data_IF_640301196828
#
_entry.id   IF_640301196828
#
_cell.length_a   1.000
_cell.length_b   1.000
_cell.length_c   1.000
_cell.angle_alpha   90.00
_cell.angle_beta   90.00
_cell.angle_gamma   90.00
#
_symmetry.space_group_name_H-M   'P 1'
#
loop_
_entity.id
_entity.type
_entity.pdbx_description
1 polymer ?
#
# COMPACT_ATOMS: atom_id res chain seq x y z
N UNK A 1 -61.42 -28.29 20.66
CA UNK A 1 -60.81 -28.66 19.83
C UNK A 1 -61.98 -30.16 18.93
N UNK A 2 -63.13 -29.70 18.58
CA UNK A 2 -63.59 -28.74 17.54
C UNK A 2 -63.70 -29.47 16.41
N UNK A 3 -64.64 -30.56 16.48
CA UNK A 3 -65.40 -31.66 15.18
C UNK A 3 -65.67 -30.39 14.59
N UNK A 4 -66.50 -29.20 14.31
CA UNK A 4 -66.39 -28.57 13.97
C UNK A 4 -65.64 -27.97 12.92
N UNK A 5 -63.94 -27.94 13.05
CA UNK A 5 -62.84 -27.73 12.28
C UNK A 5 -63.05 -29.06 11.14
N UNK A 6 -63.18 -30.09 11.73
CA UNK A 6 -62.80 -31.45 10.76
C UNK A 6 -63.70 -31.61 9.79
N UNK A 7 -65.49 -30.95 10.33
CA UNK A 7 -66.05 -30.85 9.48
C UNK A 7 -66.01 -30.14 8.49
N UNK A 8 -65.52 -29.08 8.76
CA UNK A 8 -65.23 -27.64 7.82
C UNK A 8 -64.32 -28.00 6.73
N UNK A 9 -63.55 -29.02 6.95
CA UNK A 9 -62.14 -29.44 6.26
C UNK A 9 -62.71 -30.06 5.28
N UNK A 10 -63.74 -31.32 5.65
CA UNK A 10 -63.83 -32.02 5.00
C UNK A 10 -65.34 -31.47 4.06
N UNK A 11 -65.86 -30.79 4.62
CA UNK A 11 -66.95 -30.20 2.86
C UNK A 11 -66.09 -29.41 2.14
N UNK A 12 -64.57 -28.86 2.74
CA UNK A 12 -64.35 -27.81 1.72
C UNK A 12 -63.40 -28.99 0.91
N UNK A 13 -62.61 -29.79 1.13
CA UNK A 13 -62.05 -30.47 0.40
C UNK A 13 -62.92 -31.47 -0.65
N UNK A 14 -64.74 -31.47 0.04
CA UNK A 14 -65.25 -32.43 -1.06
C UNK A 14 -66.14 -31.21 -1.97
N UNK A 15 -65.78 -29.72 -1.72
CA UNK A 15 -65.63 -29.16 -2.76
C UNK A 15 -64.95 -27.96 -3.61
N UNK A 16 -63.84 -28.53 -3.39
CA UNK A 16 -62.35 -28.09 -4.38
C UNK A 16 -62.63 -29.36 -5.33
N UNK A 17 -63.40 -28.75 -6.55
CA UNK A 17 -62.91 -29.75 -7.65
C UNK A 17 -61.89 -30.02 -8.00
N UNK A 18 -62.21 -31.53 -8.32
CA UNK A 18 -61.06 -32.53 -8.84
C UNK A 18 -60.90 -32.49 -10.15
N UNK A 19 -61.39 -31.12 -10.91
CA UNK A 19 -60.93 -31.33 -12.43
C UNK A 19 -60.12 -30.33 -12.20
N UNK A 20 -58.88 -29.68 -12.72
CA UNK A 20 -57.28 -29.40 -12.95
C UNK A 20 -58.02 -27.94 -13.09
N UNK A 21 -58.01 -26.65 -12.41
CA UNK A 21 -58.40 -25.56 -12.92
C UNK A 21 -57.85 -24.36 -13.81
N UNK A 22 -56.48 -25.13 -14.39
CA UNK A 22 -55.77 -24.54 -15.25
C UNK A 22 -55.58 -25.32 -16.47
N UNK A 23 -56.03 -25.10 -17.49
CA UNK A 23 -55.34 -25.81 -19.05
C UNK A 23 -54.35 -25.57 -19.35
N UNK A 24 -53.74 -26.52 -19.97
CA UNK A 24 -52.60 -26.00 -20.49
C UNK A 24 -52.35 -24.86 -21.58
N UNK A 25 -53.89 -24.26 -21.72
CA UNK A 25 -53.66 -23.46 -22.34
C UNK A 25 -54.26 -21.90 -21.73
N UNK A 26 -54.54 -22.28 -20.49
CA UNK A 26 -53.96 -20.97 -19.62
C UNK A 26 -52.77 -21.10 -19.02
N UNK A 27 -52.38 -22.05 -18.93
CA UNK A 27 -50.46 -22.09 -18.43
C UNK A 27 -49.96 -21.22 -19.69
N UNK A 28 -50.08 -21.70 -20.70
CA UNK A 28 -49.70 -21.10 -22.05
C UNK A 28 -49.72 -19.58 -22.42
N UNK A 29 -51.06 -19.30 -21.72
CA UNK A 29 -51.60 -17.93 -21.67
C UNK A 29 -50.58 -16.86 -20.69
N UNK A 30 -50.24 -17.66 -19.64
CA UNK A 30 -49.83 -16.89 -18.52
C UNK A 30 -47.97 -16.94 -18.54
N UNK A 31 -47.70 -18.03 -19.41
CA UNK A 31 -46.11 -17.90 -19.85
C UNK A 31 -46.05 -16.65 -20.64
N UNK A 32 -46.96 -16.76 -21.64
CA UNK A 32 -46.65 -15.73 -22.91
C UNK A 32 -46.80 -14.42 -21.89
N UNK A 33 -47.87 -14.16 -20.97
CA UNK A 33 -47.85 -12.75 -20.29
C UNK A 33 -46.78 -11.90 -19.49
N UNK A 34 -46.10 -13.52 -19.03
CA UNK A 34 -45.19 -13.20 -18.43
C UNK A 34 -43.45 -12.86 -18.85
N UNK A 35 -43.50 -13.41 -20.03
CA UNK A 35 -42.34 -12.90 -21.01
C UNK A 35 -42.90 -11.63 -21.78
N UNK A 36 -43.89 -11.19 -22.14
CA UNK A 36 -44.26 -9.70 -22.52
C UNK A 36 -44.20 -8.91 -21.02
N UNK A 37 -43.99 -8.86 -19.99
CA UNK A 37 -43.04 -8.25 -19.16
C UNK A 37 -41.87 -8.08 -18.87
N UNK A 38 -41.43 -9.23 -18.95
CA UNK A 38 -39.89 -9.01 -19.34
C UNK A 38 -39.29 -8.35 -20.24
N UNK A 39 -39.64 -8.10 -20.87
CA UNK A 39 -39.84 -7.53 -22.55
C UNK A 39 -39.69 -5.76 -22.36
N UNK A 40 -40.30 -5.45 -21.46
CA UNK A 40 -41.06 -3.74 -20.92
C UNK A 40 -40.25 -3.63 -19.11
N UNK A 41 -38.85 -3.55 -19.55
CA UNK A 41 -38.13 -2.40 -18.51
C UNK A 41 -38.46 -1.29 -18.78
N UNK A 42 -39.60 -0.76 -18.11
CA UNK A 42 -39.76 0.82 -17.70
C UNK A 42 -38.41 1.24 -17.26
N UNK A 43 -37.42 2.07 -17.17
CA UNK A 43 -36.92 2.59 -16.43
C UNK A 43 -37.22 3.80 -15.83
N UNK A 44 -37.67 2.83 -14.39
CA UNK A 44 -38.40 3.37 -13.69
C UNK A 44 -36.54 4.29 -12.25
N UNK A 45 -37.01 5.40 -12.28
CA UNK A 45 -35.16 5.81 -11.87
C UNK A 45 -34.99 5.37 -10.17
N UNK A 46 -34.80 4.48 -9.90
CA UNK A 46 -34.53 3.32 -8.44
C UNK A 46 -33.99 4.26 -7.88
N UNK A 47 -32.67 5.25 -8.70
CA UNK A 47 -31.61 5.98 -8.25
C UNK A 47 -31.55 7.09 -7.21
N UNK A 48 -33.43 7.23 -7.37
CA UNK A 48 -33.53 9.02 -6.71
C UNK A 48 -33.45 8.27 -5.33
N UNK A 49 -34.42 7.07 -4.53
CA UNK A 49 -34.47 7.16 -3.21
C UNK A 49 -33.81 6.38 -2.57
N UNK A 50 -32.27 6.03 -3.31
CA UNK A 50 -31.55 5.22 -2.76
C UNK A 50 -30.10 6.49 -2.50
N UNK A 51 -30.50 7.27 -3.30
CA UNK A 51 -29.45 8.46 -3.13
C UNK A 51 -29.66 9.21 -1.84
N UNK A 52 -31.28 9.06 -1.55
CA UNK A 52 -31.79 10.16 -0.61
C UNK A 52 -31.97 9.22 0.80
N UNK A 53 -31.45 8.23 0.92
CA UNK A 53 -31.46 7.09 2.28
C UNK A 53 -30.13 7.27 2.54
N UNK A 54 -28.87 7.27 1.38
CA UNK A 54 -27.39 7.66 1.73
C UNK A 54 -27.21 9.22 2.70
N UNK A 55 -27.96 10.36 2.04
CA UNK A 55 -27.79 11.26 2.29
C UNK A 55 -28.41 11.61 4.33
N UNK A 56 -29.46 10.64 3.75
CA UNK A 56 -29.91 10.83 5.29
C UNK A 56 -29.25 10.35 5.97
N UNK A 57 -28.43 9.41 6.06
CA UNK A 57 -27.63 8.56 6.62
C UNK A 57 -26.48 9.37 7.33
N UNK A 58 -25.80 9.70 5.99
CA UNK A 58 -24.36 10.73 6.43
C UNK A 58 -25.43 11.90 7.57
N UNK A 59 -26.13 12.73 7.25
CA UNK A 59 -26.35 13.57 8.35
C UNK A 59 -26.85 12.91 9.57
N UNK A 60 -27.46 12.23 10.05
CA UNK A 60 -26.99 11.11 11.13
C UNK A 60 -25.85 11.06 11.76
N UNK A 61 -24.64 10.59 10.77
CA UNK A 61 -23.56 10.44 11.42
C UNK A 61 -22.85 11.72 11.59
N UNK A 62 -23.08 12.82 11.05
CA UNK A 62 -22.79 13.78 11.09
C UNK A 62 -23.31 14.71 12.52
N UNK A 63 -24.56 14.20 12.99
CA UNK A 63 -25.44 14.66 14.39
C UNK A 63 -24.94 14.14 15.21
N UNK A 64 -24.65 12.54 14.95
CA UNK A 64 -24.44 12.34 16.18
C UNK A 64 -22.42 12.51 16.09
N UNK A 65 -21.71 12.29 15.50
CA UNK A 65 -20.56 12.83 15.15
C UNK A 65 -20.44 14.00 15.99
N UNK A 66 -20.96 15.24 15.53
CA UNK A 66 -21.30 16.12 16.09
C UNK A 66 -20.88 16.67 17.68
N UNK A 67 -22.10 15.42 18.29
CA UNK A 67 -22.68 16.08 19.21
C UNK A 67 -21.73 15.42 20.35
N UNK A 68 -20.92 13.97 19.85
CA UNK A 68 -20.20 13.50 20.06
C UNK A 68 -18.93 13.96 20.82
N UNK A 69 -18.40 14.61 19.15
CA UNK A 69 -16.92 15.49 19.56
C UNK A 69 -17.46 16.65 20.23
N UNK A 70 -18.42 17.44 20.48
CA UNK A 70 -18.61 18.50 21.63
C UNK A 70 -18.35 18.17 22.58
N UNK A 71 -19.21 17.01 23.30
CA UNK A 71 -18.99 16.95 24.82
C UNK A 71 -17.39 15.81 25.33
N UNK A 72 -16.93 15.37 23.80
CA UNK A 72 -15.41 14.85 23.91
C UNK A 72 -14.25 16.29 24.22
N UNK A 73 -14.88 17.49 23.66
CA UNK A 73 -13.96 18.83 24.13
C UNK A 73 -13.04 18.52 22.54
N UNK A 74 -13.29 18.03 22.02
CA UNK A 74 -12.19 18.32 20.23
C UNK A 74 -12.38 19.59 19.25
N UNK A 75 -13.55 20.46 19.89
CA UNK A 75 -13.10 21.30 19.26
C UNK A 75 -14.11 22.99 19.95
N UNK A 76 -13.59 22.70 21.26
CA UNK A 76 -13.86 24.31 21.91
C UNK A 76 -12.30 25.20 22.01
N UNK A 77 -12.69 26.00 20.59
CA UNK A 77 -12.10 27.13 20.90
C UNK A 77 -12.32 28.24 21.81
N UNK A 78 -11.42 28.74 22.80
CA UNK A 78 -11.46 29.59 23.83
C UNK A 78 -11.86 29.61 24.60
N UNK A 79 -11.66 29.41 25.72
CA UNK A 79 -11.74 29.79 27.23
C UNK A 79 -11.17 29.13 28.24
N UNK A 80 -9.98 29.31 28.88
CA UNK A 80 -9.32 28.48 30.05
C UNK A 80 -9.05 29.70 31.11
N UNK A 81 -10.01 30.76 31.81
CA UNK A 81 -9.22 31.23 32.41
C UNK A 81 -9.17 30.67 34.29
N UNK A 82 -7.85 30.64 34.40
CA UNK A 82 -7.60 30.49 36.06
C UNK A 82 -7.48 29.19 36.58
N UNK A 83 -6.27 28.54 36.94
CA UNK A 83 -5.86 27.98 37.92
C UNK A 83 -4.17 28.47 37.73
N UNK A 84 -3.78 27.96 38.64
CA UNK A 84 -2.39 29.41 38.76
C UNK A 84 -0.72 28.19 38.54
N UNK A 85 -0.01 29.81 38.03
CA UNK A 85 1.32 29.59 37.84
C UNK A 85 1.95 28.29 37.43
N UNK A 86 1.90 28.20 36.07
CA UNK A 86 3.34 28.12 35.29
C UNK A 86 3.56 28.66 34.12
N UNK A 87 4.57 29.49 33.91
CA UNK A 87 5.17 30.58 32.89
C UNK A 87 4.56 30.04 31.45
N UNK A 88 3.77 30.50 30.80
CA UNK A 88 3.53 29.81 29.82
C UNK A 88 4.72 30.74 28.62
N UNK A 89 5.72 29.42 28.56
CA UNK A 89 6.72 29.82 27.61
C UNK A 89 6.43 29.55 26.13
N UNK A 90 6.35 30.49 25.40
CA UNK A 90 6.03 30.46 23.68
C UNK A 90 6.46 28.90 23.43
N UNK A 91 5.89 28.28 22.34
CA UNK A 91 6.44 27.25 21.25
C UNK A 91 7.81 27.08 21.85
N UNK A 92 8.40 26.37 22.35
CA UNK A 92 10.09 26.13 22.27
C UNK A 92 10.22 26.08 20.95
N UNK A 93 11.23 27.09 20.29
CA UNK A 93 11.89 26.66 19.18
C UNK A 93 11.99 24.97 19.12
N UNK A 94 11.87 24.73 17.59
CA UNK A 94 11.60 23.13 17.04
C UNK A 94 12.94 22.73 17.07
N UNK A 95 13.15 22.33 18.73
CA UNK A 95 14.99 21.79 18.31
C UNK A 95 14.86 20.18 17.97
N UNK A 96 14.31 20.04 16.45
CA UNK A 96 13.71 18.78 16.11
C UNK A 96 14.76 18.45 15.02
N UNK A 97 15.13 17.31 14.49
CA UNK A 97 16.35 16.76 13.46
C UNK A 97 14.94 16.90 12.02
N UNK A 98 15.24 18.33 11.83
CA UNK A 98 14.42 18.40 10.24
C UNK A 98 15.22 18.69 8.96
N UNK A 99 14.17 18.14 7.87
CA UNK A 99 14.84 18.45 6.78
C UNK A 99 14.16 18.63 5.98
N UNK A 100 14.82 19.33 4.61
CA UNK A 100 13.81 20.17 3.58
C UNK A 100 13.73 18.66 2.48
N UNK A 101 12.80 17.96 2.00
CA UNK A 101 12.68 16.53 1.48
C UNK A 101 13.26 16.96 -0.09
N UNK A 102 13.12 18.11 -0.44
CA UNK A 102 13.56 18.87 -1.98
C UNK A 102 15.10 18.30 -2.06
N UNK A 103 16.01 18.62 -0.56
CA UNK A 103 17.34 18.77 -0.56
C UNK A 103 17.79 17.15 -0.25
N UNK A 104 16.93 16.55 0.43
CA UNK A 104 17.12 14.84 1.26
C UNK A 104 18.09 14.23 0.20
N UNK A 105 19.51 13.97 0.27
CA UNK A 105 20.38 13.54 -0.38
C UNK A 105 20.64 11.76 -0.11
N UNK A 106 20.98 11.56 -0.67
CA UNK A 106 21.30 9.42 -0.52
C UNK A 106 22.93 9.92 0.65
N UNK A 107 23.38 8.87 1.28
CA UNK A 107 24.37 9.17 2.47
C UNK A 107 24.22 10.30 3.42
N UNK A 108 23.03 10.97 3.26
CA UNK A 108 23.24 12.59 4.00
C UNK A 108 23.23 11.87 5.58
N UNK A 109 23.75 12.43 6.53
CA UNK A 109 23.49 12.20 7.93
C UNK A 109 22.41 13.43 8.86
N UNK A 110 21.53 12.36 9.26
CA UNK A 110 20.45 13.22 10.06
C UNK A 110 20.65 12.82 11.57
N UNK A 111 21.07 13.59 12.33
CA UNK A 111 21.66 13.19 13.43
C UNK A 111 22.18 11.31 13.83
N UNK A 112 21.63 10.81 14.71
CA UNK A 112 22.04 9.24 14.48
C UNK A 112 22.05 8.31 13.26
N UNK A 113 21.00 8.93 12.41
CA UNK A 113 20.48 8.19 11.03
C UNK A 113 21.24 8.50 9.85
N UNK A 114 21.45 7.70 8.87
CA UNK A 114 22.34 7.98 7.29
C UNK A 114 20.76 7.78 6.68
N UNK A 115 20.72 8.87 5.62
CA UNK A 115 19.62 8.30 4.13
C UNK A 115 19.76 7.56 3.61
N UNK A 116 19.35 6.20 3.49
CA UNK A 116 19.35 5.71 2.35
C UNK A 116 18.81 5.42 1.10
N UNK A 117 17.35 5.80 1.64
CA UNK A 117 16.62 5.82 -0.03
C UNK A 117 15.75 7.21 0.32
N UNK A 118 15.19 7.82 -0.71
CA UNK A 118 14.03 9.11 -0.97
C UNK A 118 13.41 7.99 -2.11
N UNK A 119 12.12 7.65 -2.25
CA UNK A 119 11.12 7.60 -3.28
C UNK A 119 9.84 8.12 -3.35
N UNK A 120 9.06 8.84 -4.25
CA UNK A 120 9.92 8.94 -5.18
C UNK A 120 11.31 10.33 -4.88
N UNK A 121 11.96 10.53 -6.07
CA UNK A 121 12.79 11.18 -5.80
C UNK A 121 11.94 12.58 -5.48
N UNK A 122 11.92 13.38 -4.52
CA UNK A 122 11.60 14.94 -4.36
C UNK A 122 12.25 16.24 -4.87
N UNK A 123 13.45 15.81 -5.87
CA UNK A 123 13.91 16.46 -6.62
C UNK A 123 12.91 16.32 -8.39
N UNK A 124 12.38 15.62 -8.55
CA UNK A 124 11.45 15.56 -9.24
C UNK A 124 9.88 15.49 -9.02
N UNK A 125 9.73 15.64 -8.20
CA UNK A 125 8.30 15.66 -7.53
C UNK A 125 8.10 16.23 -6.13
N UNK A 126 8.33 17.81 -6.05
CA UNK A 126 8.48 18.41 -4.95
C UNK A 126 7.22 18.80 -4.20
N UNK A 127 6.34 18.06 -4.88
CA UNK A 127 4.59 18.21 -4.16
C UNK A 127 4.17 16.76 -3.83
N UNK A 128 4.61 15.42 -4.06
CA UNK A 128 4.10 14.31 -4.63
C UNK A 128 4.41 13.67 -2.97
N UNK A 129 3.64 12.44 -2.47
CA UNK A 129 4.27 11.85 -1.17
C UNK A 129 5.70 11.53 -1.16
N UNK A 130 6.17 11.01 -0.97
CA UNK A 130 7.84 10.47 -0.70
C UNK A 130 7.70 10.02 0.83
N UNK A 131 8.58 8.62 0.22
CA UNK A 131 9.20 7.86 1.34
C UNK A 131 10.32 8.11 1.76
N UNK A 132 11.18 8.20 2.81
CA UNK A 132 12.33 8.29 2.88
C UNK A 132 12.80 6.85 4.06
N UNK A 133 13.74 6.29 4.28
CA UNK A 133 14.60 5.36 4.37
C UNK A 133 15.60 6.09 5.42
N UNK A 134 16.23 5.94 6.37
CA UNK A 134 16.96 6.00 7.40
C UNK A 134 17.47 5.14 8.09
N UNK A 135 18.72 4.95 7.84
CA UNK A 135 19.16 3.58 9.30
C UNK A 135 20.22 4.18 9.99
N UNK A 136 20.39 3.81 11.71
CA UNK A 136 20.71 4.12 13.01
C UNK A 136 20.10 3.47 13.77
N UNK A 137 21.05 4.01 14.82
CA UNK A 137 20.91 3.23 16.27
C UNK A 137 20.50 4.08 17.15
N UNK A 138 19.12 4.24 17.60
CA UNK A 138 18.68 5.56 18.23
C UNK A 138 17.44 4.27 19.30
N UNK A 139 17.39 4.63 20.40
CA UNK A 139 16.43 3.96 21.62
C UNK A 139 15.98 5.13 22.22
N UNK A 140 14.12 4.98 21.93
CA UNK A 140 13.05 5.76 22.41
C UNK A 140 12.37 5.46 23.84
N UNK A 141 12.20 6.41 24.31
CA UNK A 141 11.14 5.63 25.94
C UNK A 141 9.82 6.11 24.97
N UNK A 142 8.48 5.51 25.40
CA UNK A 142 7.45 5.47 25.12
C UNK A 142 6.08 4.76 25.61
N UNK A 143 4.97 5.35 25.23
CA UNK A 143 4.06 3.96 25.16
C UNK A 143 3.82 2.95 24.04
N UNK A 144 3.88 1.67 24.17
CA UNK A 144 3.48 0.60 23.60
C UNK A 144 1.45 0.80 23.37
N UNK A 145 1.01 0.48 22.72
CA UNK A 145 -0.56 0.15 22.47
C UNK A 145 -0.97 -1.02 21.91
N UNK A 146 -1.49 -1.95 22.48
CA UNK A 146 -1.98 -3.26 21.24
C UNK A 146 -3.18 -2.93 21.45
N UNK A 147 -3.61 -2.83 20.04
CA UNK A 147 -4.56 -2.69 19.39
C UNK A 147 -5.70 -4.11 19.06
N UNK A 148 -6.78 -4.08 19.60
CA UNK A 148 -7.79 -5.16 19.73
C UNK A 148 -7.90 -5.41 18.46
N UNK A 149 -8.65 -4.44 17.76
CA UNK A 149 -9.34 -4.78 16.42
C UNK A 149 -8.59 -4.89 15.03
N UNK A 150 -7.05 -4.40 15.39
CA UNK A 150 -6.45 -4.60 13.69
C UNK A 150 -5.36 -5.47 14.06
N UNK A 151 -5.13 -5.75 15.76
CA UNK A 151 -3.98 -6.57 15.79
C UNK A 151 -2.34 -6.32 15.99
N UNK A 152 -3.04 -4.61 15.81
CA UNK A 152 -1.22 -3.78 15.47
C UNK A 152 -1.09 -3.45 16.88
N UNK A 153 0.24 -3.78 16.73
CA UNK A 153 1.42 -2.96 17.90
C UNK A 153 1.74 -1.37 17.53
N UNK A 154 1.29 -0.30 18.44
CA UNK A 154 1.65 0.76 17.73
C UNK A 154 2.68 1.28 18.81
N UNK A 155 3.71 2.38 18.48
CA UNK A 155 4.41 2.98 19.68
C UNK A 155 4.93 4.23 19.49
N UNK A 156 4.20 5.23 20.39
CA UNK A 156 4.03 6.11 20.77
C UNK A 156 4.94 7.01 21.46
N UNK A 157 5.95 7.51 20.97
CA UNK A 157 7.41 8.21 21.79
C UNK A 157 6.61 9.32 22.78
N UNK A 158 7.53 9.28 23.62
CA UNK A 158 7.56 10.33 24.25
C UNK A 158 8.39 11.55 23.61
N UNK A 159 7.36 12.76 24.24
CA UNK A 159 7.54 14.26 23.63
C UNK A 159 8.73 15.14 23.13
N UNK A 160 9.96 14.35 24.18
CA UNK A 160 11.02 14.67 23.74
C UNK A 160 12.16 13.58 23.32
N UNK A 161 11.35 12.54 23.41
CA UNK A 161 11.97 11.54 22.12
C UNK A 161 11.99 11.77 20.84
N UNK A 162 10.79 12.00 20.34
CA UNK A 162 10.65 12.61 18.96
C UNK A 162 11.40 13.38 18.26
N UNK A 163 12.42 14.49 19.02
CA UNK A 163 13.26 15.03 18.48
C UNK A 163 14.60 14.56 18.08
N UNK A 164 14.71 13.00 18.71
CA UNK A 164 15.72 11.97 18.03
C UNK A 164 15.41 11.61 16.48
N UNK A 165 13.59 11.70 16.50
CA UNK A 165 13.93 11.40 14.64
C UNK A 165 13.81 12.44 13.53
N UNK A 166 14.47 11.42 12.39
CA UNK A 166 13.96 12.86 10.97
C UNK A 166 13.12 12.94 10.85
N UNK A 167 12.55 14.05 10.87
CA UNK A 167 11.16 14.73 10.34
C UNK A 167 11.20 15.92 9.17
N UNK A 168 9.75 16.06 8.43
CA UNK A 168 10.71 16.64 7.13
C UNK A 168 10.33 18.16 8.17
N UNK A 169 10.64 19.24 7.36
CA UNK A 169 10.17 20.61 7.89
C UNK A 169 8.78 21.17 7.31
N UNK A 170 7.97 21.98 8.73
CA UNK A 170 6.80 21.75 8.20
C UNK A 170 5.90 20.45 8.85
N UNK A 171 6.17 19.20 9.20
CA UNK A 171 5.55 18.40 9.96
C UNK A 171 5.18 18.22 11.39
N UNK A 172 4.02 18.71 11.77
CA UNK A 172 3.86 19.02 13.36
C UNK A 172 2.84 18.73 13.98
N UNK A 173 3.43 16.89 13.95
CA UNK A 173 2.79 15.96 14.68
C UNK A 173 3.80 14.98 15.36
N UNK A 174 3.45 14.12 16.25
CA UNK A 174 4.09 13.16 17.14
C UNK A 174 3.51 12.03 16.61
N UNK A 175 5.22 11.43 16.07
CA UNK A 175 4.89 9.95 14.78
C UNK A 175 4.23 9.05 15.89
N UNK A 176 3.76 8.41 15.18
CA UNK A 176 3.42 7.00 15.86
C UNK A 176 3.71 5.78 14.51
N UNK A 177 4.33 5.11 15.23
CA UNK A 177 5.45 4.37 14.66
C UNK A 177 4.62 3.04 14.78
N UNK A 178 4.37 2.51 13.44
CA UNK A 178 3.85 0.74 13.49
C UNK A 178 5.08 0.06 13.69
N UNK A 179 5.00 -0.60 14.47
CA UNK A 179 5.85 -2.27 14.46
C UNK A 179 5.18 -2.56 14.28
N UNK A 180 5.83 -2.92 12.90
CA UNK A 180 5.28 -3.25 11.57
C UNK A 180 4.67 -5.10 11.09
N UNK A 181 3.81 -5.14 10.67
CA UNK A 181 3.34 -6.39 10.44
C UNK A 181 4.72 -7.31 10.01
N UNK A 182 6.03 -6.72 9.43
CA UNK A 182 7.50 -7.08 8.69
C UNK A 182 8.26 -7.85 10.25
N UNK A 183 8.15 -7.05 11.34
CA UNK A 183 8.41 -7.70 12.40
C UNK A 183 8.17 -8.97 12.88
N UNK A 184 8.94 -9.92 12.31
CA UNK A 184 9.02 -11.64 12.71
C UNK A 184 8.74 -11.29 14.51
N UNK A 185 9.19 -10.71 15.03
CA UNK A 185 9.32 -10.47 16.53
C UNK A 185 7.76 -9.55 17.17
N UNK A 186 6.98 -9.17 16.15
CA UNK A 186 5.47 -9.00 17.12
C UNK A 186 5.20 -9.72 18.75
N UNK A 187 5.50 -11.18 18.00
CA UNK A 187 4.75 -12.06 19.10
C UNK A 187 5.67 -11.68 20.34
N UNK A 188 7.11 -11.38 20.03
CA UNK A 188 7.94 -11.89 20.98
C UNK A 188 8.34 -10.55 22.13
N UNK A 189 7.83 -9.27 21.11
CA UNK A 189 7.71 -7.96 21.82
C UNK A 189 6.50 -7.97 22.47
N UNK A 190 5.68 -8.26 22.16
CA UNK A 190 4.37 -8.81 22.86
C UNK A 190 4.53 -9.60 24.60
N UNK A 191 5.28 -10.99 24.11
CA UNK A 191 5.66 -11.25 25.17
C UNK A 191 6.81 -10.77 26.35
N UNK A 192 7.83 -9.95 25.51
CA UNK A 192 8.47 -9.19 26.85
C UNK A 192 8.19 -8.18 27.24
N UNK A 193 6.94 -7.47 27.10
CA UNK A 193 6.21 -6.21 27.47
C UNK A 193 4.76 -6.73 28.46
N UNK A 194 4.89 -8.14 28.13
CA UNK A 194 3.45 -8.71 28.76
C UNK A 194 2.25 -8.20 28.50
N UNK A 195 2.17 -7.41 27.18
CA UNK A 195 0.92 -6.55 26.83
C UNK A 195 0.09 -6.98 26.09
N UNK A 196 -1.76 -7.37 26.78
CA UNK A 196 -2.46 -7.97 25.88
C UNK A 196 -3.14 -7.21 25.28
N UNK A 197 -3.90 -8.01 24.27
CA UNK A 197 -4.75 -6.53 23.15
C UNK A 197 -5.68 -5.45 24.10
N UNK A 198 -5.77 -4.48 23.69
CA UNK A 198 -6.48 -3.48 24.30
C UNK A 198 -6.27 -2.81 25.07
N UNK A 199 -4.17 -3.07 25.80
CA UNK A 199 -3.68 -2.69 26.66
C UNK A 199 -2.33 -1.39 26.17
N UNK A 200 -2.23 -0.74 26.69
CA UNK A 200 -0.92 0.39 26.85
C UNK A 200 -0.01 0.15 28.14
N UNK A 201 1.16 0.17 27.57
CA UNK A 201 2.32 -0.23 28.61
C UNK A 201 3.86 0.76 27.89
N UNK A 202 4.27 1.41 29.59
CA UNK A 202 5.21 1.83 29.01
C UNK A 202 6.53 1.36 28.77
N UNK A 203 7.59 1.72 27.88
CA UNK A 203 8.48 1.03 27.76
C UNK A 203 9.57 1.60 26.98
N UNK A 204 10.91 1.07 26.18
CA UNK A 204 11.74 1.93 25.77
C UNK A 204 11.95 0.41 24.42
N UNK A 205 12.41 1.42 23.54
CA UNK A 205 12.53 0.70 22.02
C UNK A 205 13.91 1.04 21.78
N UNK A 206 14.70 0.08 20.99
CA UNK A 206 15.96 0.51 20.44
C UNK A 206 15.53 -0.43 18.77
N UNK A 207 15.69 0.72 17.34
CA UNK A 207 15.63 0.21 16.24
C UNK A 207 16.93 0.53 14.95
N UNK A 208 16.72 -0.19 14.50
CA UNK A 208 18.02 -0.15 13.46
C UNK A 208 17.61 0.57 11.86
N UNK A 209 16.31 1.07 11.80
CA UNK A 209 15.59 1.96 10.86
C UNK A 209 14.55 2.32 11.46
N UNK A 210 14.22 3.83 10.60
CA UNK A 210 13.17 4.75 10.49
C UNK A 210 12.38 4.81 8.99
N UNK A 211 11.52 4.33 8.64
CA UNK A 211 10.55 4.76 7.39
C UNK A 211 9.91 5.91 7.89
N UNK A 212 9.84 6.81 7.15
CA UNK A 212 8.37 7.41 6.90
C UNK A 212 7.41 7.21 5.92
N UNK A 213 6.32 7.50 5.53
CA UNK A 213 6.00 7.53 4.19
C UNK A 213 4.80 8.86 4.56
N UNK A 214 5.58 9.99 3.84
CA UNK A 214 5.00 11.62 4.13
C UNK A 214 3.75 11.34 2.70
N UNK A 215 2.73 11.54 2.74
CA UNK A 215 1.65 12.16 1.92
C UNK A 215 1.25 13.26 1.60
N UNK A 216 1.03 14.04 0.22
CA UNK A 216 0.23 15.06 -0.15
C UNK A 216 -0.52 15.76 0.39
N UNK A 217 -1.49 14.90 1.35
CA UNK A 217 -2.38 15.18 2.45
C UNK A 217 -1.74 15.68 3.51
N UNK A 218 -0.41 16.10 3.97
CA UNK A 218 0.18 16.23 4.93
C UNK A 218 -0.04 15.16 6.24
N UNK A 219 -0.72 14.01 6.08
CA UNK A 219 -0.52 12.35 6.86
C UNK A 219 0.55 12.13 6.04
N UNK A 220 1.38 11.60 7.66
CA UNK A 220 2.47 10.60 7.71
C UNK A 220 2.29 9.53 8.16
N UNK A 221 2.80 8.33 7.74
CA UNK A 221 2.94 7.19 8.31
C UNK A 221 4.28 6.76 8.59
N UNK A 222 4.27 6.57 10.00
CA UNK A 222 5.29 5.83 10.45
C UNK A 222 5.71 4.60 10.77
N UNK A 223 7.02 3.76 10.45
CA UNK A 223 7.23 2.68 10.52
C UNK A 223 8.80 2.14 10.91
N UNK A 224 9.28 1.56 11.96
CA UNK A 224 10.68 1.03 12.32
C UNK A 224 10.81 -0.30 12.58
N UNK A 225 11.73 -0.97 12.18
CA UNK A 225 12.16 -2.40 12.96
C UNK A 225 13.05 -2.27 14.30
N UNK A 226 12.69 -3.11 15.01
CA UNK A 226 12.93 -3.02 16.32
C UNK A 226 14.19 -4.31 17.06
N UNK A 227 15.38 -4.00 17.70
CA UNK A 227 16.28 -4.67 17.51
C UNK A 227 16.76 -5.12 19.39
N UNK A 228 15.62 -4.06 19.90
CA UNK A 228 15.73 -4.26 21.74
C UNK A 228 14.19 -3.63 22.29
N UNK A 229 13.63 -4.56 23.09
CA UNK A 229 12.81 -3.90 24.43
C UNK A 229 13.03 -3.71 25.23
N UNK A 230 12.97 -2.69 26.21
CA UNK A 230 13.29 -2.56 27.29
C UNK A 230 14.66 -3.40 27.80
N UNK A 231 15.43 -2.92 27.32
CA UNK A 231 17.29 -3.27 26.75
C UNK A 231 17.51 -5.02 26.68
N UNK A 232 16.20 -5.42 26.60
CA UNK A 232 16.42 -7.03 26.38
C UNK A 232 16.31 -7.17 24.48
N UNK A 233 17.83 -7.45 24.44
CA UNK A 233 17.81 -7.72 22.56
C UNK A 233 16.83 -8.90 22.20
N UNK A 234 16.07 -8.84 21.15
CA UNK A 234 15.64 -9.42 20.18
C UNK A 234 16.40 -10.32 19.57
N UNK A 235 15.96 -11.92 19.76
CA UNK A 235 16.95 -12.95 19.07
C UNK A 235 16.18 -12.43 17.67
N UNK A 236 17.49 -11.81 16.59
CA UNK A 236 17.03 -11.70 15.51
C UNK A 236 16.98 -13.61 14.79
N UNK A 237 15.75 -13.63 14.53
CA UNK A 237 15.85 -14.82 13.52
C UNK A 237 16.04 -14.73 11.91
N UNK A 238 17.81 -15.16 11.89
CA UNK A 238 18.28 -15.29 10.57
C UNK A 238 17.34 -15.70 9.34
N UNK A 239 17.07 -14.16 8.50
CA UNK A 239 16.29 -14.52 7.27
C UNK A 239 14.92 -14.76 7.26
N UNK A 240 14.01 -14.18 7.00
CA UNK A 240 13.09 -13.96 5.81
C UNK A 240 12.15 -12.51 5.67
N UNK A 241 12.63 -11.77 5.07
CA UNK A 241 11.75 -10.04 4.51
C UNK A 241 11.33 -9.46 5.46
N UNK A 242 12.80 -8.76 5.90
CA UNK A 242 12.42 -7.59 6.44
C UNK A 242 12.83 -6.67 5.20
N UNK A 243 11.99 -5.76 4.43
CA UNK A 243 12.14 -5.16 3.28
C UNK A 243 13.07 -3.64 3.62
N UNK A 244 14.28 -4.00 4.95
CA UNK A 244 15.26 -3.25 4.36
C UNK A 244 16.71 -4.06 4.16
N UNK A 245 17.31 -3.23 3.28
CA UNK A 245 18.33 -3.81 3.15
C UNK A 245 19.43 -3.91 3.56
N UNK A 246 19.36 -4.14 4.32
CA UNK A 246 20.45 -4.77 5.35
C UNK A 246 21.79 -5.42 4.94
N UNK A 247 22.52 -4.71 3.69
CA UNK A 247 23.82 -5.84 3.30
C UNK A 247 23.43 -7.22 3.31
N UNK A 248 22.16 -7.23 2.42
CA UNK A 248 21.86 -8.49 1.12
C UNK A 248 23.00 -8.49 0.36
N UNK A 249 23.54 -9.26 0.28
CA UNK A 249 23.82 -9.44 -0.87
C UNK A 249 22.86 -9.90 -1.80
N UNK A 250 22.70 -8.85 -2.94
CA UNK A 250 21.61 -8.43 -3.88
C UNK A 250 22.18 -10.14 -4.52
N UNK A 251 21.71 -10.71 -3.72
CA UNK A 251 21.86 -12.28 -4.64
C UNK A 251 20.53 -12.03 -5.83
N UNK A 252 21.84 -11.73 -6.71
CA UNK A 252 20.69 -10.98 -8.57
C UNK A 252 20.36 -12.37 -8.53
N UNK A 253 19.28 -13.11 -8.27
CA UNK A 253 18.51 -14.32 -8.51
C UNK A 253 18.39 -14.17 -10.18
N UNK A 254 18.49 -12.55 -10.90
CA UNK A 254 18.00 -12.89 -12.34
C UNK A 254 19.00 -12.31 -13.00
N UNK A 255 19.77 -11.26 -12.34
CA UNK A 255 21.12 -10.56 -13.63
C UNK A 255 22.75 -11.16 -12.89
N UNK A 256 23.20 -11.31 -14.00
CA UNK A 256 24.48 -11.23 -13.34
C UNK A 256 25.76 -10.42 -12.69
N UNK A 257 26.55 -10.71 -12.08
CA UNK A 257 27.54 -10.22 -11.77
C UNK A 257 27.79 -9.28 -11.95
N UNK A 258 28.21 -8.92 -13.06
CA UNK A 258 28.57 -8.07 -14.34
C UNK A 258 27.59 -6.57 -14.58
N UNK A 259 26.27 -6.85 -14.22
CA UNK A 259 25.19 -6.39 -14.48
C UNK A 259 24.86 -5.40 -13.13
N UNK A 260 24.81 -6.29 -12.38
CA UNK A 260 24.54 -5.90 -10.30
C UNK A 260 24.85 -4.39 -10.27
N UNK A 261 26.41 -3.88 -10.18
CA UNK A 261 26.79 -2.57 -9.98
C UNK A 261 25.78 -1.09 -11.36
N UNK A 262 25.98 -2.15 -12.53
CA UNK A 262 25.02 -1.02 -13.23
C UNK A 262 23.70 -1.06 -12.80
N UNK A 263 22.96 -2.14 -12.54
CA UNK A 263 21.88 -2.26 -12.11
C UNK A 263 21.63 -0.70 -11.03
N UNK A 264 22.38 -1.08 -10.06
CA UNK A 264 22.61 -0.16 -8.84
C UNK A 264 22.72 1.11 -9.00
N UNK A 265 23.40 1.15 -10.08
CA UNK A 265 24.18 3.04 -10.65
C UNK A 265 22.78 3.64 -11.06
N UNK A 266 21.83 2.59 -11.81
CA UNK A 266 20.92 2.98 -12.45
C UNK A 266 19.78 3.29 -11.26
N UNK A 267 19.78 2.27 -10.55
CA UNK A 267 18.39 2.13 -9.74
C UNK A 267 18.68 3.66 -8.84
N UNK A 268 19.66 4.15 -8.38
CA UNK A 268 20.24 4.98 -7.75
C UNK A 268 20.12 6.22 -8.42
N UNK A 269 20.49 6.77 -9.64
CA UNK A 269 20.51 7.68 -10.40
C UNK A 269 19.49 8.03 -11.55
N UNK A 270 18.74 7.35 -11.67
CA UNK A 270 18.06 7.42 -13.13
C UNK A 270 18.51 7.20 -14.46
N UNK A 271 20.11 7.54 -14.52
CA UNK A 271 20.87 8.21 -15.38
C UNK A 271 20.89 6.77 -16.53
N UNK A 272 20.25 6.96 -17.66
CA UNK A 272 20.21 6.06 -18.65
C UNK A 272 21.76 6.34 -19.64
N UNK A 273 22.65 7.30 -19.26
CA UNK A 273 23.73 7.12 -19.94
C UNK A 273 24.83 5.74 -19.41
N UNK A 274 24.07 5.34 -17.91
CA UNK A 274 24.82 3.41 -17.20
C UNK A 274 24.13 2.90 -18.09
N UNK A 275 23.51 2.83 -19.31
CA UNK A 275 22.64 1.70 -19.57
C UNK A 275 23.41 1.49 -21.06
N UNK A 276 23.72 2.49 -21.49
CA UNK A 276 24.33 2.80 -22.85
C UNK A 276 25.14 1.52 -23.31
N UNK A 277 25.16 0.94 -24.78
CA UNK A 277 26.26 -0.19 -24.87
C UNK A 277 25.71 -1.73 -24.33
N UNK A 278 24.23 -1.85 -23.35
CA UNK A 278 23.73 -3.13 -22.77
C UNK A 278 23.12 -3.74 -24.04
N UNK A 279 22.95 -4.78 -24.19
CA UNK A 279 22.22 -5.56 -24.66
C UNK A 279 20.35 -5.50 -24.27
N UNK A 280 19.84 -6.12 -25.45
CA UNK A 280 18.33 -5.80 -25.00
C UNK A 280 17.61 -6.62 -23.91
N UNK A 281 18.65 -7.83 -24.00
CA UNK A 281 19.05 -8.93 -22.91
C UNK A 281 19.22 -8.54 -21.54
N UNK A 282 20.03 -7.69 -21.35
CA UNK A 282 20.29 -7.30 -19.96
C UNK A 282 19.23 -6.39 -19.47
N UNK A 283 18.91 -5.15 -20.56
CA UNK A 283 17.87 -4.27 -20.09
C UNK A 283 16.73 -4.67 -19.31
N UNK A 284 16.24 -6.08 -19.79
CA UNK A 284 15.36 -7.10 -19.83
C UNK A 284 15.69 -7.79 -18.65
N UNK A 285 16.43 -8.37 -18.38
CA UNK A 285 17.00 -9.19 -16.92
C UNK A 285 16.74 -7.42 -15.59
N UNK A 286 17.43 -6.59 -16.27
CA UNK A 286 17.44 -5.51 -15.39
C UNK A 286 16.05 -5.14 -14.61
N UNK A 287 14.85 -4.80 -15.77
CA UNK A 287 13.31 -4.87 -15.27
C UNK A 287 13.15 -6.55 -14.70
N UNK A 288 13.10 -7.42 -15.03
CA UNK A 288 12.68 -8.36 -13.88
C UNK A 288 13.15 -8.02 -12.84
N UNK A 289 14.23 -8.12 -12.55
CA UNK A 289 15.18 -7.52 -11.65
C UNK A 289 14.45 -5.99 -10.19
N UNK A 290 14.16 -5.04 -10.92
CA UNK A 290 13.05 -4.44 -10.60
C UNK A 290 11.59 -5.06 -10.50
N UNK A 291 11.17 -5.77 -11.13
CA UNK A 291 9.91 -6.01 -10.96
C UNK A 291 10.03 -6.91 -9.21
N UNK A 292 10.85 -7.66 -9.30
CA UNK A 292 11.06 -8.45 -8.31
C UNK A 292 11.38 -7.77 -6.92
N UNK A 293 12.26 -6.91 -6.82
CA UNK A 293 12.23 -5.55 -5.78
C UNK A 293 11.07 -5.01 -5.59
N UNK A 294 10.07 -4.57 -6.16
CA UNK A 294 8.98 -3.96 -6.22
C UNK A 294 9.89 -2.36 -6.51
N UNK A 295 10.20 -2.44 -7.63
CA UNK A 295 11.29 -0.76 -7.54
C UNK A 295 10.58 -0.43 -8.69
N UNK A 296 9.20 -0.21 -8.53
CA UNK A 296 8.50 0.69 -10.05
C UNK A 296 9.03 1.76 -10.87
N UNK A 297 9.82 2.69 -10.12
CA UNK A 297 10.29 3.37 -10.89
C UNK A 297 11.27 3.18 -11.48
N UNK A 298 12.29 2.24 -11.23
CA UNK A 298 13.25 1.30 -12.04
C UNK A 298 12.82 0.96 -13.04
N UNK A 299 11.07 -0.07 -13.15
CA UNK A 299 10.72 -0.14 -14.03
C UNK A 299 10.28 0.36 -15.08
N UNK A 300 9.79 1.84 -14.65
CA UNK A 300 9.06 2.59 -15.41
C UNK A 300 9.83 3.12 -16.38
N UNK A 301 10.97 3.79 -15.77
CA UNK A 301 12.66 4.13 -16.36
C UNK A 301 13.12 3.52 -17.40
N UNK A 302 13.28 2.21 -17.29
CA UNK A 302 13.76 1.02 -18.30
C UNK A 302 12.56 0.95 -19.50
N UNK A 303 11.21 1.13 -19.99
CA UNK A 303 10.01 1.78 -20.53
C UNK A 303 10.34 2.46 -21.44
N UNK A 304 10.05 2.29 -22.66
CA UNK A 304 10.22 3.25 -24.30
C UNK A 304 8.96 4.20 -24.07
N UNK A 305 9.62 5.66 -23.54
CA UNK A 305 8.76 6.91 -23.43
C UNK A 305 8.34 7.34 -24.74
N UNK A 306 9.06 7.22 -25.81
CA UNK A 306 9.23 7.48 -27.41
C UNK A 306 7.40 7.71 -27.77
N UNK A 307 6.81 6.18 -27.77
CA UNK A 307 5.83 6.03 -28.06
C UNK A 307 4.78 6.69 -26.96
N UNK A 308 3.78 7.49 -27.79
CA UNK A 308 2.67 8.06 -26.69
C UNK A 308 1.86 6.68 -25.97
N UNK A 309 1.84 5.68 -26.06
CA UNK A 309 1.43 4.49 -25.63
C UNK A 309 1.29 4.37 -23.94
N UNK A 310 2.84 5.13 -23.39
CA UNK A 310 3.22 4.51 -22.02
C UNK A 310 2.54 5.83 -21.43
N UNK A 311 1.54 5.08 -20.07
CA UNK A 311 0.91 5.89 -19.46
C UNK A 311 1.44 6.49 -18.61
N UNK A 312 1.03 8.15 -18.11
CA UNK A 312 1.89 8.36 -16.90
C UNK A 312 2.11 8.02 -15.81
N UNK A 313 2.99 8.11 -15.45
CA UNK A 313 4.10 7.00 -13.64
C UNK A 313 2.33 6.84 -12.90
N UNK A 314 1.99 7.84 -12.68
CA UNK A 314 0.62 7.65 -11.84
C UNK A 314 -0.19 6.52 -12.28
N UNK A 315 -0.68 6.68 -13.65
CA UNK A 315 -1.45 5.91 -13.77
C UNK A 315 -0.90 4.82 -14.54
N UNK A 316 0.43 4.39 -14.66
CA UNK A 316 0.88 3.45 -14.59
C UNK A 316 1.22 2.66 -13.37
N UNK A 317 1.30 2.60 -12.27
CA UNK A 317 1.00 2.44 -10.58
C UNK A 317 -0.61 2.01 -10.65
N UNK A 318 -1.27 3.02 -10.89
CA UNK A 318 -2.79 2.69 -10.62
C UNK A 318 -3.28 2.03 -11.14
N UNK A 319 -2.67 1.11 -12.68
CA UNK A 319 -3.24 0.43 -13.85
C UNK A 319 -2.55 -1.25 -13.72
N UNK A 320 -1.51 -1.12 -13.82
CA UNK A 320 -0.28 -2.17 -13.83
C UNK A 320 -0.40 -2.61 -12.37
N UNK A 321 0.05 -2.14 -11.54
CA UNK A 321 0.25 -2.65 -10.26
C UNK A 321 -0.70 -3.61 -9.16
N UNK A 322 -1.44 -2.82 -9.19
CA UNK A 322 -2.84 -3.21 -8.68
C UNK A 322 -3.46 -4.46 -9.00
N UNK A 323 -3.70 -4.46 -10.78
CA UNK A 323 -4.42 -5.16 -11.35
C UNK A 323 -3.81 -6.06 -12.03
N UNK A 324 -2.72 -6.25 -12.69
CA UNK A 324 -1.76 -7.37 -13.56
C UNK A 324 -0.44 -7.44 -12.90
N UNK A 325 -0.08 -7.34 -11.56
CA UNK A 325 0.96 -8.25 -10.89
C UNK A 325 0.83 -9.24 -10.43
N UNK A 326 -0.63 -10.25 -10.16
CA UNK A 326 -0.45 -11.43 -10.08
C UNK A 326 -0.15 -12.29 -11.68
N UNK A 327 -1.19 -11.59 -12.51
CA UNK A 327 -0.66 -12.27 -14.02
C UNK A 327 0.63 -12.11 -14.65
N UNK A 328 1.77 -11.27 -14.49
CA UNK A 328 3.13 -10.92 -14.74
C UNK A 328 4.04 -11.90 -13.62
N UNK A 329 3.56 -11.54 -12.91
CA UNK A 329 4.34 -12.80 -11.07
C UNK A 329 4.36 -14.23 -12.35
N UNK A 330 3.05 -14.64 -12.48
CA UNK A 330 3.16 -16.22 -13.23
C UNK A 330 4.20 -16.12 -14.56
N UNK A 331 4.08 -14.83 -15.29
CA UNK A 331 4.84 -14.97 -16.17
C UNK A 331 6.17 -15.12 -16.20
N UNK A 332 6.79 -14.14 -15.23
CA UNK A 332 8.33 -14.11 -14.71
C UNK A 332 8.82 -15.11 -14.01
N UNK A 333 7.82 -15.40 -13.26
CA UNK A 333 8.03 -17.36 -12.66
C UNK A 333 8.69 -17.62 -13.47
N UNK A 334 7.68 -18.11 -14.69
CA UNK A 334 8.06 -18.94 -15.95
C UNK A 334 9.51 -18.60 -16.39
N UNK A 335 9.43 -17.16 -16.67
CA UNK A 335 10.60 -16.70 -17.45
C UNK A 335 12.21 -17.32 -16.70
N UNK A 336 11.95 -16.35 -14.96
CA UNK A 336 12.83 -17.47 -14.10
C UNK A 336 13.10 -18.70 -14.47
N UNK A 337 12.08 -19.29 -14.10
CA UNK A 337 12.90 -20.84 -14.49
C UNK A 337 13.41 -21.42 -15.93
N UNK A 338 13.22 -20.41 -16.61
CA UNK A 338 13.60 -20.63 -18.54
C UNK A 338 14.53 -19.60 -18.43
N UNK A 339 15.66 -18.95 -17.52
CA UNK A 339 16.44 -17.51 -17.76
C UNK A 339 17.34 -18.33 -18.85
N UNK A 340 17.94 -19.01 -18.50
CA UNK A 340 19.23 -20.39 -19.29
C UNK A 340 18.59 -20.39 -21.41
N UNK A 341 17.95 -20.15 -21.40
CA UNK A 341 16.46 -20.64 -22.62
C UNK A 341 15.84 -19.66 -23.09
N UNK A 342 15.81 -18.52 -22.54
CA UNK A 342 15.29 -17.65 -23.56
C UNK A 342 15.53 -17.34 -25.06
N UNK A 343 14.58 -17.36 -25.87
CA UNK A 343 14.41 -16.53 -27.62
C UNK A 343 14.80 -15.63 -27.54
N UNK A 344 15.77 -14.86 -28.16
CA UNK A 344 16.07 -13.32 -28.40
C UNK A 344 16.22 -13.31 -29.57
N UNK A 345 15.57 -12.65 -30.57
CA UNK A 345 15.68 -11.89 -31.64
C UNK A 345 15.74 -10.42 -31.64
N UNK A 346 16.56 -9.90 -32.55
CA UNK A 346 17.13 -8.82 -32.32
C UNK A 346 16.94 -8.72 -34.29
N UNK A 347 16.64 -7.45 -34.23
CA UNK A 347 16.39 -6.45 -35.80
C UNK A 347 17.21 -5.25 -35.81
N UNK A 348 18.01 -4.40 -35.79
CA UNK A 348 18.37 -3.35 -35.96
C UNK A 348 18.07 -2.60 -34.57
N UNK A 349 17.08 -1.95 -34.82
CA UNK A 349 16.50 -1.13 -33.47
C UNK A 349 15.47 -1.37 -32.38
N UNK A 350 14.81 -2.87 -33.33
CA UNK A 350 14.23 -3.89 -32.33
C UNK A 350 14.21 -5.02 -31.71
N UNK A 351 14.03 -5.40 -30.90
CA UNK A 351 14.21 -6.64 -30.02
C UNK A 351 13.07 -7.57 -29.67
N UNK A 352 12.96 -8.95 -29.66
CA UNK A 352 11.81 -9.57 -28.63
C UNK A 352 12.69 -10.48 -28.01
N UNK A 353 11.94 -11.03 -26.92
CA UNK A 353 12.40 -11.47 -25.87
C UNK A 353 11.24 -12.21 -24.87
N UNK A 354 11.47 -14.01 -24.91
CA UNK A 354 10.35 -14.60 -24.53
C UNK A 354 10.97 -16.29 -24.40
N UNK A 355 10.40 -16.62 -22.97
CA UNK A 355 10.17 -18.16 -23.50
C UNK A 355 9.83 -18.88 -25.16
N UNK A 356 10.00 -19.96 -25.48
CA UNK A 356 10.36 -20.19 -26.91
C UNK A 356 8.72 -20.75 -26.39
N UNK A 357 7.50 -20.72 -27.30
CA UNK A 357 6.10 -20.88 -27.74
C UNK A 357 5.06 -20.09 -26.76
N UNK A 358 5.30 -18.74 -25.94
CA UNK A 358 5.17 -17.93 -25.29
C UNK A 358 4.99 -16.50 -25.90
N UNK A 359 4.21 -15.41 -25.61
CA UNK A 359 4.06 -14.29 -26.27
C UNK A 359 5.42 -13.17 -25.63
N UNK A 360 6.40 -12.69 -26.28
CA UNK A 360 7.42 -12.14 -25.90
C UNK A 360 7.37 -10.89 -25.66
N UNK A 361 8.36 -10.14 -24.74
CA UNK A 361 8.32 -8.65 -24.46
C UNK A 361 9.60 -8.63 -25.24
N UNK A 362 9.11 -7.35 -26.06
CA UNK A 362 9.44 -6.26 -27.26
C UNK A 362 10.37 -5.03 -25.99
N UNK A 363 11.60 -4.86 -26.97
CA UNK A 363 12.26 -4.17 -26.78
C UNK A 363 12.56 -3.32 -28.22
N UNK A 364 13.02 -0.87 -27.94
CA UNK A 364 13.39 -0.82 -28.99
C UNK A 364 14.33 0.19 -28.71
N UNK A 365 15.14 0.42 -29.33
CA UNK A 365 16.22 1.55 -28.83
C UNK A 365 15.33 3.12 -29.06
N UNK A 366 15.84 3.71 -27.88
CA UNK A 366 15.55 4.93 -28.09
C UNK A 366 16.38 5.60 -29.15
N UNK A 367 15.90 7.40 -29.28
CA UNK A 367 16.91 8.38 -30.16
C UNK A 367 18.59 8.20 -29.49
N UNK A 368 18.80 7.89 -28.13
CA UNK A 368 20.14 8.25 -27.95
C UNK A 368 20.75 6.73 -27.91
N UNK A 369 20.06 5.53 -28.45
CA UNK A 369 20.49 3.80 -28.89
C UNK A 369 20.65 3.58 -28.02
N UNK A 370 20.07 3.17 -26.69
CA UNK A 370 19.70 2.37 -25.37
C UNK A 370 18.66 1.58 -25.77
N UNK A 371 18.86 0.36 -25.35
CA UNK A 371 17.52 -0.32 -25.05
C UNK A 371 16.14 0.34 -24.12
N UNK A 372 14.99 0.34 -24.40
CA UNK A 372 13.68 0.32 -23.35
C UNK A 372 12.93 -0.43 -24.07
N UNK A 373 11.96 -0.92 -22.73
CA UNK A 373 11.29 -1.59 -22.87
C UNK A 373 9.38 -1.77 -23.59
N UNK A 374 9.18 -1.94 -24.36
CA UNK A 374 7.87 -1.30 -24.67
C UNK A 374 7.05 -1.46 -24.15
N UNK A 375 5.76 -0.49 -24.13
CA UNK A 375 4.62 -0.61 -23.11
C UNK A 375 3.92 -2.07 -23.27
N UNK A 376 3.59 -3.13 -23.11
CA UNK A 376 2.81 -4.46 -23.14
C UNK A 376 1.67 -4.37 -22.69
N UNK A 377 1.28 -3.12 -21.63
CA UNK A 377 -0.10 -3.48 -20.93
C UNK A 377 -1.40 -2.66 -21.83
#
# INVERSE_FOLDING_TARGET
MDKNLNHFREEIDEHISTTAFFTEDDKRAVRRKIRELEGSKRKQNRLFPLMMSFAAVAVFFFLIGGYMGDQLGLLSKENFVTQQNEPITNPKEEDGIKFDPRTLELGTQLGSFLVKSVSPSARYFPASPFEAVFTGYETLSGMFHYIEESEELLFYPDEDEVQKLPAPEGAGRIPVISISNFAENKDEVIELLEINPGKKVLGNVTFTWYRMDFRSTGEQVDSADIVAVNGTELSLKEKGNTGVMDEVPLEYAVISNHLSPIYEKFYLTGNDNVLKGLKPEDIFLMFLQAFEFNHTVTMYELMDDENTKIPSYQKFVDNVYEKEVKTLQIEFEKIKANIGNLEIKINNDHASIGVKGDTPYSLKKDKAGIWKLEYFF
#
